data_IF_716566554762
#
_entry.id   IF_716566554762
#
_cell.length_a   1.000
_cell.length_b   1.000
_cell.length_c   1.000
_cell.angle_alpha   90.00
_cell.angle_beta   90.00
_cell.angle_gamma   90.00
#
_symmetry.space_group_name_H-M   'P 1'
#
loop_
_entity.id
_entity.type
_entity.pdbx_description
1 polymer ?
#
# COMPACT_ATOMS: atom_id res chain seq x y z
N UNK A 1 15.09 -4.55 12.48
CA UNK A 1 14.09 -5.05 11.32
C UNK A 1 13.06 -4.29 12.28
N UNK A 2 12.62 -3.31 11.25
CA UNK A 2 11.25 -2.85 11.90
C UNK A 2 10.16 -3.52 11.58
N UNK A 3 9.22 -4.00 12.31
CA UNK A 3 8.17 -5.01 11.96
C UNK A 3 6.89 -3.47 11.81
N UNK A 4 6.79 -2.60 10.70
CA UNK A 4 5.69 -2.21 10.38
C UNK A 4 4.98 -2.85 9.45
N UNK A 5 3.92 -3.12 9.86
CA UNK A 5 2.84 -3.85 9.32
C UNK A 5 1.88 -3.16 8.84
N UNK A 6 1.43 -2.87 7.79
CA UNK A 6 0.27 -2.03 7.38
C UNK A 6 -1.56 -2.71 7.80
N UNK A 7 -1.88 -2.35 8.56
CA UNK A 7 -2.97 -2.40 9.82
C UNK A 7 -4.55 -1.95 8.64
N UNK A 8 -4.62 -0.84 7.91
CA UNK A 8 -5.64 -0.45 7.25
C UNK A 8 -4.99 0.38 6.21
N UNK A 9 -5.70 0.11 4.93
CA UNK A 9 -5.12 0.97 3.96
C UNK A 9 -6.25 1.74 3.22
N UNK A 10 -6.61 3.14 2.73
CA UNK A 10 -7.21 3.77 2.75
C UNK A 10 -7.63 4.13 1.29
N UNK A 11 -7.95 3.60 0.26
CA UNK A 11 -8.03 3.51 -1.20
C UNK A 11 -8.52 5.09 -1.72
N UNK A 12 -9.60 5.48 -0.96
CA UNK A 12 -10.18 6.91 -1.38
C UNK A 12 -9.03 8.19 -1.15
N UNK A 13 -8.33 7.82 -0.37
CA UNK A 13 -7.47 8.78 0.61
C UNK A 13 -6.32 8.66 0.18
N UNK A 14 -5.89 7.56 -0.55
CA UNK A 14 -4.51 6.93 -1.27
C UNK A 14 -3.86 6.93 0.38
N UNK A 15 -3.77 6.69 1.61
CA UNK A 15 -3.64 6.25 2.56
C UNK A 15 -3.16 5.35 3.50
N UNK A 16 -2.27 4.50 4.00
CA UNK A 16 -1.78 3.11 4.52
C UNK A 16 -1.45 3.93 5.78
N UNK A 17 -2.02 3.07 6.45
CA UNK A 17 -2.24 3.01 8.33
C UNK A 17 -1.36 1.99 8.57
N UNK A 18 -0.08 1.75 9.20
CA UNK A 18 0.52 1.58 10.34
C UNK A 18 0.55 1.32 11.68
N UNK A 19 0.89 -0.39 11.52
CA UNK A 19 0.57 -0.89 13.42
C UNK A 19 1.81 0.39 14.01
N UNK A 20 2.84 0.60 13.79
CA UNK A 20 3.37 2.16 14.68
C UNK A 20 2.66 3.52 15.04
N UNK A 21 1.27 3.44 14.00
CA UNK A 21 0.27 4.46 14.30
C UNK A 21 0.57 5.61 13.53
N UNK A 22 1.78 5.22 12.71
CA UNK A 22 1.99 6.42 11.29
C UNK A 22 1.38 6.39 10.01
N UNK A 23 0.51 7.01 9.50
CA UNK A 23 -0.27 7.29 8.43
C UNK A 23 1.28 7.34 7.41
N UNK A 24 0.98 6.75 6.33
CA UNK A 24 1.94 6.68 5.06
C UNK A 24 1.31 6.84 4.01
N UNK A 25 1.87 7.63 2.88
CA UNK A 25 1.16 7.78 1.65
C UNK A 25 1.71 6.68 0.50
N UNK A 26 1.04 6.51 -0.27
CA UNK A 26 1.72 5.56 -1.30
C UNK A 26 2.70 6.13 -2.27
N UNK A 27 4.03 5.80 -2.47
CA UNK A 27 5.30 6.53 -3.16
C UNK A 27 5.32 5.95 -4.83
N UNK A 28 4.27 4.77 -4.88
CA UNK A 28 4.10 4.33 -5.89
C UNK A 28 3.35 3.30 -6.48
N UNK A 29 1.82 3.14 -7.30
CA UNK A 29 1.36 2.91 -7.56
C UNK A 29 1.27 2.06 -9.38
N UNK A 30 0.76 0.74 -9.66
CA UNK A 30 0.98 0.16 -10.97
C UNK A 30 -0.17 -0.31 -11.05
N UNK A 31 -0.52 -0.07 -12.23
CA UNK A 31 -1.82 -0.64 -13.24
C UNK A 31 -1.82 -2.42 -13.40
N UNK A 32 -2.81 -2.23 -13.96
CA UNK A 32 -3.20 -4.46 -14.61
C UNK A 32 -1.83 -4.70 -15.29
N UNK A 33 -1.08 -3.59 -16.20
CA UNK A 33 0.12 -3.90 -17.10
C UNK A 33 1.55 -3.64 -16.57
N UNK A 34 1.36 -3.24 -14.82
CA UNK A 34 2.72 -3.54 -14.18
C UNK A 34 3.51 -1.79 -14.53
N UNK A 35 2.88 -1.01 -14.81
CA UNK A 35 2.84 0.48 -15.48
C UNK A 35 2.69 1.71 -14.34
N UNK A 36 3.68 2.43 -13.72
CA UNK A 36 3.27 3.31 -12.71
C UNK A 36 2.02 4.33 -12.79
N UNK A 37 1.13 4.08 -12.56
CA UNK A 37 -0.30 4.81 -12.75
C UNK A 37 -0.53 5.65 -11.06
N UNK A 38 -1.20 6.98 -11.80
CA UNK A 38 -1.69 7.66 -10.64
C UNK A 38 -2.76 7.49 -10.45
N UNK A 39 -3.47 6.89 -11.55
CA UNK A 39 -5.07 6.80 -11.36
C UNK A 39 -5.15 5.35 -10.52
N UNK A 40 -6.32 5.71 -9.15
CA UNK A 40 -6.37 4.74 -7.64
C UNK A 40 -7.27 3.23 -8.40
N UNK A 41 -8.00 3.57 -9.83
CA UNK A 41 -9.10 3.00 -10.18
C UNK A 41 -8.41 2.02 -10.98
N UNK A 42 -7.47 2.36 -11.71
CA UNK A 42 -6.68 1.22 -12.35
C UNK A 42 -5.63 0.69 -11.43
N UNK A 43 -5.03 1.13 -10.58
CA UNK A 43 -4.23 0.24 -9.42
C UNK A 43 -4.27 -0.91 -9.01
N UNK A 44 -3.73 -1.78 -9.50
CA UNK A 44 -3.26 -3.03 -8.86
C UNK A 44 -2.43 -3.34 -7.75
N UNK A 45 -1.52 -2.87 -7.74
CA UNK A 45 -0.83 -2.88 -6.43
C UNK A 45 -0.27 -1.46 -6.36
N UNK A 46 0.32 -1.37 -4.78
CA UNK A 46 1.12 -0.16 -4.48
C UNK A 46 1.75 -0.31 -3.33
N UNK A 47 2.98 0.29 -3.42
CA UNK A 47 3.76 0.69 -3.14
C UNK A 47 3.97 1.82 -1.59
N UNK A 48 4.18 1.48 -0.34
CA UNK A 48 4.04 2.12 0.56
C UNK A 48 5.61 2.31 1.36
N UNK A 49 6.20 3.23 1.27
CA UNK A 49 7.67 3.68 1.62
C UNK A 49 7.44 3.47 3.33
N UNK A 50 8.40 2.36 4.30
CA UNK A 50 7.94 2.67 5.66
C UNK A 50 9.12 3.33 6.28
N UNK A 51 10.00 2.93 5.50
CA UNK A 51 11.28 3.43 6.55
C UNK A 51 12.55 4.09 5.54
N UNK A 52 13.73 4.34 5.38
CA UNK A 52 14.32 5.38 4.53
C UNK A 52 14.90 4.27 3.08
N UNK A 53 14.86 3.26 3.21
CA UNK A 53 15.21 2.09 2.50
C UNK A 53 14.56 0.84 2.58
N UNK A 54 13.12 1.29 3.15
CA UNK A 54 12.02 0.09 3.36
C UNK A 54 11.09 0.18 3.18
N UNK A 55 10.25 -1.01 1.83
CA UNK A 55 9.20 -0.99 1.33
C UNK A 55 8.09 -2.01 1.51
N UNK A 56 7.09 -1.73 1.69
CA UNK A 56 5.53 -3.10 1.30
C UNK A 56 5.16 -3.12 0.20
N UNK A 57 4.89 -3.64 -0.94
CA UNK A 57 3.98 -3.91 -2.20
C UNK A 57 2.67 -4.71 -1.40
N UNK A 58 2.16 -3.75 -2.09
CA UNK A 58 0.38 -4.10 -1.44
C UNK A 58 -0.27 -4.32 -2.79
N UNK A 59 -0.53 -5.82 -2.99
CA UNK A 59 -1.46 -6.29 -3.69
C UNK A 59 -3.17 -5.71 -3.77
N UNK A 60 -3.47 -4.58 -4.53
CA UNK A 60 -4.96 -3.89 -4.21
C UNK A 60 -5.80 -4.97 -4.93
N UNK A 61 -5.70 -5.14 -6.03
CA UNK A 61 -6.59 -6.45 -6.99
C UNK A 61 -7.05 -7.53 -5.58
N UNK A 62 -8.09 -7.63 -4.95
CA UNK A 62 -8.77 -8.55 -3.92
C UNK A 62 -8.62 -9.71 -4.25
N UNK A 63 -8.06 -10.24 -3.47
CA UNK A 63 -7.46 -12.05 -2.76
C UNK A 63 -7.42 -11.94 -1.86
N UNK A 64 -6.29 -10.94 -1.30
CA UNK A 64 -5.50 -11.00 -0.42
C UNK A 64 -6.38 -9.15 0.52
N UNK A 65 -7.55 -9.13 0.30
CA UNK A 65 -8.12 -8.34 1.76
C UNK A 65 -7.41 -8.92 3.08
N UNK A 66 -6.35 -8.91 3.83
CA UNK A 66 -5.68 -9.11 4.56
C UNK A 66 -6.80 -9.83 5.78
N UNK A 67 -6.66 -10.78 6.25
CA UNK A 67 -7.48 -11.38 7.21
C UNK A 67 -7.25 -10.86 8.32
N UNK A 68 -7.89 -9.44 8.77
CA UNK A 68 -7.52 -8.86 10.03
C UNK A 68 -8.14 -9.84 11.17
N UNK A 69 -6.81 -10.28 12.08
CA UNK A 69 -7.14 -11.11 12.77
C UNK A 69 -7.89 -10.46 14.14
#
# INVERSE_FOLDING_TARGET
MIDVDVVLVNMDEQTAYCSDGVTRDFFEMYDAEAQPTEDPDLAIAAVVKVGDDQFILLNLTGDDAAKVH
#
